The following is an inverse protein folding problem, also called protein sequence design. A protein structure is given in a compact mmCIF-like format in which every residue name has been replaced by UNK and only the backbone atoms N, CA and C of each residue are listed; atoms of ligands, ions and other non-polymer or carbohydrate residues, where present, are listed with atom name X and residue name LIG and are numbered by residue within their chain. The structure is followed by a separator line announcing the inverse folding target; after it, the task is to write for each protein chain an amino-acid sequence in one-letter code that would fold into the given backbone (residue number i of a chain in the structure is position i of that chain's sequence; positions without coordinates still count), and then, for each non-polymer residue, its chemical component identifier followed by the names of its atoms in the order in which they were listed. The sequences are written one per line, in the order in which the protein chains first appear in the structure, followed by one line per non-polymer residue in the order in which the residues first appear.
data_IF_750537691709
#
_entry.id   IF_750537691709
#
_cell.length_a   1.000
_cell.length_b   1.000
_cell.length_c   1.000
_cell.angle_alpha   90.00
_cell.angle_beta   90.00
_cell.angle_gamma   90.00
#
_symmetry.space_group_name_H-M   'P 1'
#
loop_
_entity.id
_entity.type
_entity.pdbx_description
1 polymer ?
#
# COMPACT_ATOMS: atom_id res chain seq x y z
N UNK A 1 -19.55 2.23 16.25
CA UNK A 1 -18.19 2.88 16.43
C UNK A 1 -17.23 3.13 15.04
N UNK A 2 -17.02 4.19 14.02
CA UNK A 2 -16.23 4.15 13.02
C UNK A 2 -14.95 3.92 12.79
N UNK A 3 -14.25 3.63 11.88
CA UNK A 3 -13.25 3.96 11.26
C UNK A 3 -13.00 5.01 10.67
N UNK A 4 -11.39 5.86 10.53
CA UNK A 4 -11.31 6.84 9.58
C UNK A 4 -11.32 6.48 7.56
N UNK A 5 -11.29 5.04 7.51
CA UNK A 5 -11.72 4.53 5.88
C UNK A 5 -13.20 4.61 5.76
N UNK A 6 -13.75 4.40 6.72
CA UNK A 6 -15.28 4.74 6.19
C UNK A 6 -15.30 5.97 5.97
N UNK A 7 -14.82 7.01 5.96
CA UNK A 7 -15.06 8.46 5.26
C UNK A 7 -13.76 8.16 4.61
N UNK A 8 -14.72 8.69 3.03
CA UNK A 8 -13.69 8.70 1.46
C UNK A 8 -13.71 9.36 1.12
N UNK A 9 -15.03 10.83 1.04
CA UNK A 9 -15.32 11.59 0.72
C UNK A 9 -14.57 12.79 1.22
N UNK A 10 -13.85 14.16 0.24
CA UNK A 10 -13.59 14.99 0.95
C UNK A 10 -14.38 16.00 1.58
N UNK A 11 -15.71 15.98 1.23
CA UNK A 11 -17.03 16.85 2.10
C UNK A 11 -18.01 16.20 2.33
N UNK A 12 -18.52 16.34 3.47
CA UNK A 12 -20.16 15.77 3.60
C UNK A 12 -21.08 17.00 4.24
N UNK A 13 -22.38 16.54 3.36
CA UNK A 13 -23.52 17.70 3.57
C UNK A 13 -23.96 17.35 4.93
N UNK A 14 -25.04 18.19 5.30
CA UNK A 14 -25.40 18.54 6.65
C UNK A 14 -26.60 17.04 6.73
N UNK A 15 -27.56 16.88 5.57
CA UNK A 15 -27.45 15.34 6.14
C UNK A 15 -27.45 13.99 6.33
N UNK A 16 -25.96 14.32 5.47
CA UNK A 16 -24.95 12.52 5.69
C UNK A 16 -24.57 13.12 7.01
N UNK A 17 -23.67 14.25 6.94
CA UNK A 17 -23.13 14.23 8.73
C UNK A 17 -24.43 13.91 10.26
N UNK A 18 -25.48 14.19 10.08
CA UNK A 18 -26.71 14.05 10.60
C UNK A 18 -26.73 12.48 10.58
N UNK A 19 -26.77 11.84 8.89
CA UNK A 19 -26.93 10.18 9.99
C UNK A 19 -25.66 9.88 10.35
N UNK A 20 -24.29 10.13 10.26
CA UNK A 20 -23.44 9.86 10.95
C UNK A 20 -23.47 10.13 12.18
N UNK A 21 -24.03 10.61 13.03
CA UNK A 21 -24.07 11.45 14.30
C UNK A 21 -25.31 10.89 14.93
N UNK A 22 -26.06 10.15 14.03
CA UNK A 22 -27.44 9.54 14.54
C UNK A 22 -28.31 10.91 15.38
N UNK A 23 -28.26 11.69 14.74
CA UNK A 23 -29.28 13.50 15.11
C UNK A 23 -29.81 13.60 13.82
N UNK A 24 -30.88 15.13 14.26
CA UNK A 24 -31.30 15.34 13.31
C UNK A 24 -30.64 16.80 12.68
N UNK A 25 -31.27 16.75 11.36
CA UNK A 25 -30.71 17.67 10.80
C UNK A 25 -30.58 19.60 11.34
N UNK A 26 -31.86 19.50 12.27
CA UNK A 26 -32.07 20.81 13.21
C UNK A 26 -31.11 21.07 14.34
N UNK A 27 -30.69 19.50 15.00
CA UNK A 27 -29.35 19.69 15.95
C UNK A 27 -27.94 19.84 15.61
N UNK A 28 -27.81 19.41 14.42
CA UNK A 28 -26.51 19.78 13.22
C UNK A 28 -26.54 21.04 12.81
N UNK A 29 -27.79 21.82 12.55
CA UNK A 29 -27.33 23.09 12.20
C UNK A 29 -27.80 23.88 13.86
N UNK A 30 -28.09 23.49 15.21
CA UNK A 30 -27.77 24.22 16.31
C UNK A 30 -26.12 23.66 16.72
N UNK A 31 -25.59 22.48 16.28
CA UNK A 31 -24.10 22.82 16.52
C UNK A 31 -23.53 23.50 15.76
N UNK A 32 -23.62 23.71 14.48
CA UNK A 32 -22.97 24.60 14.01
C UNK A 32 -22.79 26.41 14.19
N UNK A 33 -24.37 26.80 14.71
CA UNK A 33 -24.61 28.12 15.24
C UNK A 33 -23.83 27.89 16.39
N UNK A 34 -23.85 26.84 17.25
CA UNK A 34 -23.07 26.99 18.74
C UNK A 34 -21.82 27.11 18.77
N UNK A 35 -20.93 26.60 17.27
CA UNK A 35 -19.40 26.49 17.02
C UNK A 35 -19.35 24.90 17.01
N UNK A 36 -19.83 23.99 17.92
CA UNK A 36 -19.50 22.75 18.42
C UNK A 36 -18.96 21.82 17.21
N UNK A 37 -20.04 22.31 15.85
CA UNK A 37 -19.26 21.82 14.62
C UNK A 37 -18.46 23.13 13.61
N UNK A 38 -17.98 22.12 12.90
CA UNK A 38 -17.09 23.36 12.09
C UNK A 38 -17.78 22.89 10.79
N UNK A 39 -18.81 24.15 10.06
CA UNK A 39 -19.21 23.40 8.46
C UNK A 39 -18.57 25.10 8.05
N UNK A 40 -18.08 24.48 6.53
CA UNK A 40 -17.56 25.73 5.34
C UNK A 40 -19.02 26.10 4.30
N UNK A 41 -19.07 27.32 3.90
CA UNK A 41 -20.20 27.81 2.81
C UNK A 41 -19.78 28.12 1.77
N UNK A 42 -20.42 27.34 1.18
CA UNK A 42 -20.48 27.46 -0.26
C UNK A 42 -21.01 28.83 -0.97
N UNK A 43 -20.54 28.84 -2.29
CA UNK A 43 -21.51 29.88 -2.50
C UNK A 43 -22.97 30.11 -2.79
N UNK A 44 -23.66 29.43 -2.67
CA UNK A 44 -24.70 29.07 -2.89
C UNK A 44 -25.38 29.27 -1.26
N UNK A 45 -24.99 29.05 -0.32
CA UNK A 45 -24.75 29.25 1.23
C UNK A 45 -25.33 27.69 1.70
N UNK A 46 -25.04 26.63 0.97
CA UNK A 46 -25.41 25.40 1.48
C UNK A 46 -24.02 25.32 2.51
N UNK A 47 -24.00 24.05 3.46
CA UNK A 47 -23.29 23.64 4.47
C UNK A 47 -22.59 22.91 3.81
N UNK A 48 -21.41 22.44 4.12
CA UNK A 48 -20.21 21.24 3.92
C UNK A 48 -19.71 21.38 5.03
N UNK A 49 -19.09 20.12 5.37
CA UNK A 49 -18.32 19.90 6.50
C UNK A 49 -16.77 19.03 5.65
N UNK A 50 -16.08 19.32 6.21
CA UNK A 50 -14.45 18.46 5.32
C UNK A 50 -14.54 17.27 6.33
N UNK A 51 -13.80 16.36 5.67
CA UNK A 51 -13.55 15.09 6.09
C UNK A 51 -12.92 15.49 7.78
N UNK A 52 -11.73 16.14 7.68
CA UNK A 52 -11.04 16.30 8.61
C UNK A 52 -11.53 17.69 9.73
N UNK A 53 -12.22 17.88 9.53
CA UNK A 53 -13.25 18.37 11.06
C UNK A 53 -14.84 17.69 11.16
N UNK A 54 -14.81 16.37 10.40
CA UNK A 54 -15.76 15.13 10.63
C UNK A 54 -14.93 14.21 11.36
N UNK A 55 -13.78 13.86 11.14
CA UNK A 55 -13.38 13.24 11.87
C UNK A 55 -12.63 13.64 13.25
N UNK A 56 -12.37 15.09 13.27
CA UNK A 56 -11.89 15.89 14.72
C UNK A 56 -12.64 15.54 15.49
N UNK A 57 -14.27 15.62 15.19
CA UNK A 57 -15.45 15.66 16.03
C UNK A 57 -15.69 14.21 16.68
N UNK A 58 -15.37 13.51 15.58
CA UNK A 58 -15.94 11.81 15.90
C UNK A 58 -14.63 11.47 16.89
N UNK A 59 -13.51 11.86 16.79
CA UNK A 59 -12.66 11.06 17.68
C UNK A 59 -12.91 11.46 19.29
N UNK A 60 -13.52 12.99 19.01
CA UNK A 60 -13.81 14.21 20.91
C UNK A 60 -14.58 13.37 21.32
N UNK A 61 -15.47 13.03 20.65
CA UNK A 61 -16.98 12.31 21.37
C UNK A 61 -16.62 10.86 21.17
N UNK A 62 -15.83 10.02 21.23
CA UNK A 62 -14.71 8.78 21.44
C UNK A 62 -15.94 7.77 20.51
N UNK A 63 -16.41 7.99 19.00
CA UNK A 63 -17.23 7.84 18.09
C UNK A 63 -16.08 6.72 16.91
N UNK A 64 -14.68 7.55 16.57
CA UNK A 64 -13.85 6.67 15.75
C UNK A 64 -13.26 5.26 16.92
N UNK A 65 -13.87 4.11 15.86
CA UNK A 65 -12.51 3.09 16.28
C UNK A 65 -11.01 3.54 16.31
N UNK A 66 -10.30 4.05 16.79
CA UNK A 66 -9.15 4.14 16.09
C UNK A 66 -8.35 2.90 17.31
N UNK A 67 -9.16 1.74 16.57
CA UNK A 67 -7.46 0.56 16.80
C UNK A 67 -6.29 1.88 15.99
N UNK A 68 -5.95 2.78 16.59
CA UNK A 68 -4.44 2.51 16.38
C UNK A 68 -3.82 0.98 16.35
N UNK A 69 -3.99 0.31 15.24
CA UNK A 69 -2.84 -0.56 14.75
C UNK A 69 -1.63 -0.15 14.61
N UNK A 70 -1.09 0.13 16.21
CA UNK A 70 0.27 0.28 15.93
C UNK A 70 0.69 0.06 14.44
N UNK A 71 1.23 1.24 13.87
CA UNK A 71 1.57 1.20 12.75
C UNK A 71 2.37 -0.14 12.66
N UNK A 72 2.74 -1.15 11.54
CA UNK A 72 3.78 -2.46 12.12
C UNK A 72 5.03 -1.84 11.20
N UNK A 73 5.89 -2.60 11.48
CA UNK A 73 7.13 -2.45 10.45
C UNK A 73 6.59 -4.02 9.16
N UNK A 74 7.08 -4.04 8.44
CA UNK A 74 6.93 -4.84 7.16
C UNK A 74 8.28 -4.99 6.60
N UNK A 75 8.63 -6.45 6.97
CA UNK A 75 9.30 -7.39 6.01
C UNK A 75 9.06 -7.87 5.26
N UNK A 76 9.86 -7.43 3.79
CA UNK A 76 9.11 -7.84 2.51
C UNK A 76 10.26 -8.58 2.00
N UNK A 77 10.21 -10.09 1.83
CA UNK A 77 11.24 -10.80 1.53
C UNK A 77 10.47 -11.49 -0.17
N UNK A 78 11.28 -11.69 -1.04
CA UNK A 78 10.88 -12.56 -2.32
C UNK A 78 12.13 -13.29 -3.27
N UNK A 79 12.32 -14.63 -3.49
CA UNK A 79 12.46 -15.07 -4.68
C UNK A 79 11.85 -15.33 -6.03
N UNK A 80 12.51 -15.31 -7.02
CA UNK A 80 12.07 -15.57 -8.14
C UNK A 80 11.24 -17.32 -8.51
N UNK A 81 11.71 -18.32 -7.88
CA UNK A 81 11.28 -19.87 -8.22
C UNK A 81 10.81 -20.34 -7.39
N UNK A 82 10.50 -21.53 -6.99
CA UNK A 82 10.06 -22.03 -6.08
C UNK A 82 11.34 -22.88 -5.84
N UNK A 83 12.57 -23.50 -6.63
CA UNK A 83 13.69 -23.87 -6.15
C UNK A 83 14.32 -23.01 -5.23
N UNK A 84 14.42 -21.80 -5.60
CA UNK A 84 14.88 -20.75 -4.37
C UNK A 84 14.15 -20.67 -3.07
N UNK A 85 13.28 -20.86 -3.38
CA UNK A 85 12.20 -21.48 -1.96
C UNK A 85 12.89 -22.46 -1.30
N UNK A 86 12.75 -23.57 -2.10
CA UNK A 86 12.78 -24.83 -1.45
C UNK A 86 14.31 -24.91 -0.93
N UNK A 87 15.66 -24.03 -1.67
CA UNK A 87 17.18 -23.76 -0.95
C UNK A 87 17.07 -23.04 0.28
N UNK A 88 15.85 -22.35 0.92
CA UNK A 88 15.51 -21.76 2.20
C UNK A 88 16.17 -20.40 2.03
N UNK A 89 16.23 -19.88 0.44
CA UNK A 89 16.21 -18.33 0.59
C UNK A 89 15.74 -17.37 0.94
N UNK A 90 14.21 -17.94 0.86
CA UNK A 90 12.90 -16.90 1.15
C UNK A 90 13.12 -16.56 2.74
N UNK A 91 13.34 -17.74 3.48
CA UNK A 91 13.81 -17.69 4.90
C UNK A 91 14.87 -17.35 5.31
N UNK A 92 15.95 -17.06 4.61
CA UNK A 92 17.57 -16.67 5.17
C UNK A 92 17.22 -14.81 4.71
N UNK A 93 16.33 -14.59 3.82
CA UNK A 93 16.24 -13.05 3.48
C UNK A 93 15.79 -12.69 4.75
N UNK A 94 14.43 -12.84 5.14
CA UNK A 94 13.34 -12.56 5.89
C UNK A 94 14.37 -12.63 7.18
N UNK A 95 15.35 -13.86 7.47
CA UNK A 95 15.81 -13.77 9.13
C UNK A 95 16.99 -13.04 9.14
N UNK A 96 17.89 -12.53 7.84
CA UNK A 96 18.74 -11.58 7.93
C UNK A 96 17.84 -10.27 8.07
N UNK A 97 16.86 -9.58 7.52
CA UNK A 97 15.92 -8.34 7.74
C UNK A 97 15.72 -8.18 9.47
N UNK A 98 15.25 -9.42 10.32
CA UNK A 98 14.58 -9.10 11.61
C UNK A 98 16.23 -9.25 12.48
N UNK A 99 17.03 -9.32 11.90
CA UNK A 99 18.56 -9.64 12.68
C UNK A 99 19.44 -8.97 12.41
N UNK A 100 19.07 -8.11 11.41
CA UNK A 100 19.80 -6.21 10.67
C UNK A 100 18.53 -5.20 11.13
N UNK A 101 17.98 -5.46 11.49
CA UNK A 101 16.90 -3.86 11.97
C UNK A 101 16.67 -3.80 13.61
N UNK A 102 17.22 -2.91 13.41
CA UNK A 102 17.42 -2.44 15.49
C UNK A 102 15.48 -1.46 15.55
N UNK A 103 14.67 -2.08 16.93
CA UNK A 103 13.85 -1.53 17.07
C UNK A 103 12.29 -1.96 15.78
N UNK A 104 12.35 -2.79 16.06
CA UNK A 104 11.05 -3.79 14.54
C UNK A 104 10.11 -3.77 16.05
N UNK A 105 9.23 -2.83 15.30
CA UNK A 105 7.64 -2.77 15.85
C UNK A 105 6.30 -3.80 15.27
N UNK A 106 6.12 -4.64 16.04
CA UNK A 106 4.95 -5.59 15.49
C UNK A 106 5.30 -6.13 14.53
N UNK A 107 6.32 -6.63 13.92
CA UNK A 107 6.75 -7.47 12.60
C UNK A 107 6.21 -7.87 12.03
N UNK A 108 5.51 -7.58 10.52
CA UNK A 108 4.67 -8.51 9.39
C UNK A 108 5.86 -9.30 8.49
N UNK A 109 5.76 -10.07 8.40
CA UNK A 109 6.76 -10.53 7.21
C UNK A 109 6.16 -11.27 6.09
N UNK A 110 6.38 -10.54 5.30
CA UNK A 110 5.25 -10.97 3.86
C UNK A 110 6.64 -12.09 3.04
N UNK A 111 6.40 -13.02 2.46
CA UNK A 111 7.13 -13.82 1.62
C UNK A 111 6.09 -14.05 0.57
N UNK A 112 7.32 -13.70 -0.57
CA UNK A 112 6.26 -13.92 -1.77
C UNK A 112 7.56 -14.70 -2.84
N UNK A 113 7.17 -15.63 -3.48
CA UNK A 113 7.50 -16.50 -4.66
C UNK A 113 6.94 -15.77 -6.27
N UNK A 114 7.64 -15.51 -6.64
CA UNK A 114 7.55 -14.61 -8.15
C UNK A 114 8.47 -13.37 -8.98
N UNK A 115 8.76 -13.54 -10.17
CA UNK A 115 9.18 -13.00 -11.00
C UNK A 115 8.67 -11.00 -10.29
N UNK A 116 9.96 -10.65 -10.37
CA UNK A 116 10.29 -9.07 -9.88
C UNK A 116 9.67 -8.30 -11.41
N UNK A 117 9.10 -8.83 -12.08
CA UNK A 117 8.43 -8.38 -13.32
C UNK A 117 6.33 -8.33 -12.93
N UNK A 118 6.45 -9.25 -12.37
CA UNK A 118 4.81 -9.79 -12.24
C UNK A 118 4.43 -8.72 -11.02
N UNK A 119 3.07 -7.86 -11.57
CA UNK A 119 2.32 -6.73 -10.84
C UNK A 119 1.69 -7.00 -10.48
N UNK A 120 0.94 -8.83 -10.50
CA UNK A 120 0.09 -8.98 -9.64
C UNK A 120 0.45 -9.84 -8.66
N UNK A 121 1.52 -9.66 -8.10
CA UNK A 121 1.78 -10.31 -6.85
C UNK A 121 0.94 -10.22 -5.69
N UNK A 122 0.61 -11.17 -5.07
CA UNK A 122 -0.65 -10.97 -3.87
C UNK A 122 0.09 -10.42 -2.75
N UNK A 123 1.42 -10.87 -2.28
CA UNK A 123 1.93 -9.88 -1.56
C UNK A 123 2.30 -8.39 -1.35
N UNK A 124 3.14 -7.99 -2.83
CA UNK A 124 3.30 -6.71 -2.77
C UNK A 124 1.44 -6.28 -3.26
N UNK A 125 0.71 -6.63 -3.02
CA UNK A 125 -0.41 -6.14 -3.71
C UNK A 125 -1.02 -5.98 -1.78
N UNK A 126 -0.94 -7.01 -1.30
CA UNK A 126 -1.16 -7.10 0.37
C UNK A 126 -0.63 -6.10 0.69
N UNK A 127 0.87 -5.53 0.35
CA UNK A 127 1.63 -4.37 1.64
C UNK A 127 0.98 -3.44 0.94
N UNK A 128 0.90 -3.15 -0.73
CA UNK A 128 0.04 -1.89 -1.03
C UNK A 128 -0.91 -1.32 -0.42
N UNK A 129 -1.85 -2.80 -0.44
CA UNK A 129 -2.77 -1.98 0.71
C UNK A 129 -3.18 -1.93 2.18
N UNK A 130 -1.93 -2.22 2.76
CA UNK A 130 -1.60 -2.20 4.56
C UNK A 130 -0.82 -0.92 4.60
N UNK A 131 -0.10 -0.57 3.22
CA UNK A 131 0.27 0.77 3.31
C UNK A 131 -1.07 1.78 3.37
N UNK A 132 -2.02 2.09 2.05
CA UNK A 132 -2.92 2.79 1.64
C UNK A 132 -4.14 2.64 2.69
N UNK A 133 -3.74 2.34 3.75
CA UNK A 133 -4.94 1.77 4.85
C UNK A 133 -4.06 2.56 6.33
N UNK A 134 -3.13 3.01 6.03
CA UNK A 134 -2.13 3.44 7.30
C UNK A 134 -1.17 2.42 8.35
N UNK A 135 -1.63 1.66 7.77
CA UNK A 135 -1.42 0.22 9.10
C UNK A 135 0.16 -0.05 8.37
N UNK A 136 1.12 0.57 7.73
CA UNK A 136 2.41 0.13 7.87
C UNK A 136 3.47 1.64 8.54
N UNK A 137 4.51 1.35 8.99
CA UNK A 137 5.45 2.58 9.82
C UNK A 137 6.83 2.83 8.70
N UNK A 138 7.52 0.99 8.22
CA UNK A 138 8.03 1.21 7.61
C UNK A 138 8.38 -0.31 6.93
N UNK A 139 8.66 -0.39 5.78
CA UNK A 139 8.95 -1.39 4.83
C UNK A 139 10.35 -2.09 4.66
N UNK A 140 10.94 -2.90 5.32
CA UNK A 140 12.09 -3.23 4.88
C UNK A 140 12.57 -3.99 3.57
N UNK A 141 13.92 -4.28 3.19
CA UNK A 141 14.08 -4.78 1.86
C UNK A 141 15.22 -5.37 1.88
N UNK A 142 16.14 -6.57 1.27
CA UNK A 142 17.51 -6.49 1.26
C UNK A 142 18.06 -5.44 0.34
N UNK A 143 16.84 -5.55 -1.11
CA UNK A 143 17.13 -4.73 -2.57
C UNK A 143 16.18 -4.57 -2.35
N UNK A 144 15.99 -3.21 -3.76
CA UNK A 144 14.87 -2.54 -4.25
C UNK A 144 14.12 -3.34 -5.14
N UNK A 145 15.30 -4.55 -5.76
CA UNK A 145 14.64 -5.37 -6.67
C UNK A 145 13.94 -6.08 -6.13
N UNK A 146 13.62 -6.33 -4.80
CA UNK A 146 13.05 -7.42 -4.13
C UNK A 146 11.34 -7.00 -4.23
N UNK A 147 11.34 -5.51 -4.08
CA UNK A 147 9.91 -4.65 -4.20
C UNK A 147 8.93 -4.79 -5.44
N UNK A 148 10.15 -4.38 -6.42
CA UNK A 148 9.67 -4.32 -7.83
C UNK A 148 11.24 -4.23 -9.06
N UNK A 149 11.13 -5.07 -10.00
CA UNK A 149 11.97 -4.51 -11.17
C UNK A 149 11.82 -3.52 -11.62
N UNK A 150 11.15 -2.70 -12.08
CA UNK A 150 10.99 -2.07 -12.33
C UNK A 150 9.84 -0.63 -11.74
N UNK A 151 9.32 0.74 -12.05
CA UNK A 151 8.64 1.46 -10.99
C UNK A 151 8.88 1.57 -9.86
N UNK A 152 9.97 0.96 -8.83
CA UNK A 152 10.06 1.31 -7.98
C UNK A 152 9.73 2.79 -6.72
N UNK A 153 10.67 3.82 -7.89
CA UNK A 153 10.22 5.15 -7.52
C UNK A 153 9.16 5.50 -7.17
N UNK A 154 8.32 5.13 -8.07
CA UNK A 154 6.65 5.45 -7.98
C UNK A 154 6.40 4.81 -6.38
N UNK A 155 6.72 3.22 -6.38
CA UNK A 155 6.17 3.18 -5.04
C UNK A 155 6.88 3.70 -3.88
N UNK A 156 8.12 3.89 -3.94
CA UNK A 156 8.64 4.58 -2.94
C UNK A 156 7.90 5.93 -2.57
N UNK A 157 7.49 7.24 -3.50
CA UNK A 157 6.84 8.09 -3.42
C UNK A 157 5.69 7.98 -3.11
N UNK A 158 4.83 7.30 -3.52
CA UNK A 158 3.37 6.57 -3.36
C UNK A 158 3.29 6.06 -1.49
N UNK A 159 4.11 5.60 -0.95
CA UNK A 159 4.56 4.95 0.42
C UNK A 159 4.75 6.21 0.77
N UNK A 160 5.55 7.37 0.56
CA UNK A 160 6.46 8.14 1.18
C UNK A 160 4.90 9.10 1.84
N UNK A 161 4.06 9.06 0.50
CA UNK A 161 3.19 10.02 0.76
C UNK A 161 1.85 9.21 1.93
N UNK A 162 1.92 8.09 2.33
CA UNK A 162 1.48 7.57 3.80
C UNK A 162 2.49 7.61 4.90
N UNK A 163 3.79 8.11 4.55
CA UNK A 163 4.27 8.75 5.76
C UNK A 163 5.33 7.26 6.12
N UNK A 164 5.24 6.52 5.04
CA UNK A 164 6.04 5.20 4.79
C UNK A 164 6.69 5.05 4.92
N UNK A 165 8.48 4.31 5.19
CA UNK A 165 9.82 4.76 4.65
C UNK A 165 9.71 3.09 4.11
N UNK A 166 10.85 2.87 2.77
CA UNK A 166 11.33 2.04 2.70
C UNK A 166 12.54 1.93 2.61
N UNK A 167 13.00 0.83 3.28
CA UNK A 167 14.43 0.67 4.39
C UNK A 167 15.32 -0.57 3.43
N UNK A 168 16.04 0.21 2.77
CA UNK A 168 16.96 -1.35 1.88
C UNK A 168 18.38 -1.51 2.72
N UNK A 169 18.24 -2.89 3.44
CA UNK A 169 18.95 -3.24 4.13
C UNK A 169 20.14 -4.25 3.33
N UNK A 170 21.19 -4.07 2.36
CA UNK A 170 21.86 -4.34 1.71
C UNK A 170 22.57 -5.97 2.46
N UNK A 171 22.07 -7.17 2.06
CA UNK A 171 22.77 -8.61 1.85
C UNK A 171 24.18 -8.76 1.08
N UNK A 172 25.12 -8.40 1.38
CA UNK A 172 26.53 -8.94 0.21
C UNK A 172 26.25 -10.07 -0.34
N UNK A 173 25.77 -11.81 0.52
CA UNK A 173 25.74 -12.01 -0.16
C UNK A 173 24.49 -12.58 -0.88
N UNK A 174 23.43 -11.85 -0.88
CA UNK A 174 22.10 -12.06 -2.02
C UNK A 174 22.75 -11.15 -3.44
N UNK A 175 24.20 -10.42 -3.35
CA UNK A 175 24.00 -9.64 -4.49
C UNK A 175 24.43 -10.24 -6.06
N UNK A 176 24.78 -11.76 -6.11
CA UNK A 176 25.47 -12.49 -7.03
C UNK A 176 23.38 -13.14 -7.19
N UNK A 177 22.62 -13.43 -6.59
CA UNK A 177 21.68 -13.99 -7.08
C UNK A 177 20.94 -13.24 -7.22
N UNK A 178 20.81 -11.76 -7.47
CA UNK A 178 19.93 -10.71 -7.55
C UNK A 178 20.56 -10.21 -9.04
N UNK A 179 21.43 -10.63 -9.12
CA UNK A 179 22.32 -10.03 -10.74
C UNK A 179 21.75 -10.88 -11.68
N UNK A 180 22.11 -12.32 -11.08
CA UNK A 180 21.44 -13.41 -11.86
C UNK A 180 19.72 -13.72 -12.01
N UNK A 181 19.12 -13.63 -10.93
CA UNK A 181 17.65 -12.99 -11.65
C UNK A 181 17.25 -12.16 -12.12
N UNK A 182 17.90 -11.06 -12.62
CA UNK A 182 17.71 -9.66 -13.23
C UNK A 182 18.03 -10.14 -14.83
N UNK A 183 19.12 -10.97 -15.06
CA UNK A 183 19.63 -11.72 -16.15
C UNK A 183 17.90 -13.18 -16.81
N UNK A 184 17.59 -13.82 -16.21
CA UNK A 184 16.90 -14.67 -16.19
C UNK A 184 15.24 -14.07 -16.51
N UNK A 185 15.13 -12.97 -15.89
CA UNK A 185 13.74 -12.01 -16.05
C UNK A 185 13.89 -11.08 -17.23
N UNK A 186 15.01 -10.63 -17.69
CA UNK A 186 15.24 -10.17 -19.06
C UNK A 186 15.25 -11.12 -20.07
N UNK A 187 15.50 -12.34 -19.41
CA UNK A 187 15.33 -13.38 -20.96
C UNK A 187 14.11 -13.99 -20.85
N UNK A 188 13.82 -13.87 -20.33
CA UNK A 188 11.44 -14.44 -20.02
C UNK A 188 11.11 -13.35 -21.11
N UNK A 189 11.52 -11.86 -20.69
CA UNK A 189 10.94 -10.95 -21.34
C UNK A 189 11.08 -10.96 -22.71
N UNK A 190 12.15 -11.20 -23.23
CA UNK A 190 12.79 -11.43 -24.50
C UNK A 190 12.01 -12.28 -25.23
N UNK A 191 12.14 -13.41 -24.30
CA UNK A 191 11.19 -15.02 -24.77
C UNK A 191 9.94 -14.84 -25.02
N UNK A 192 9.12 -14.01 -24.95
CA UNK A 192 7.47 -13.65 -24.56
C UNK A 192 7.49 -12.53 -25.70
N UNK A 193 8.21 -11.33 -26.23
CA UNK A 193 8.19 -10.35 -27.54
C UNK A 193 8.02 -11.16 -27.96
N UNK A 194 9.48 -12.28 -28.61
CA UNK A 194 9.79 -12.77 -29.39
C UNK A 194 8.44 -13.44 -30.38
N UNK A 195 7.91 -14.39 -29.07
CA UNK A 195 6.73 -15.22 -29.19
C UNK A 195 5.54 -14.78 -29.58
N UNK A 196 4.94 -13.65 -29.35
CA UNK A 196 4.01 -12.16 -29.89
C UNK A 196 4.55 -11.86 -31.33
N UNK A 197 5.51 -11.51 -31.38
CA UNK A 197 5.90 -11.15 -32.81
C UNK A 197 6.25 -12.12 -33.87
N UNK A 198 6.34 -13.65 -33.59
CA UNK A 198 6.10 -14.84 -34.28
C UNK A 198 5.03 -14.81 -34.51
N UNK A 199 3.73 -15.01 -33.73
CA UNK A 199 2.74 -15.14 -33.55
C UNK A 199 1.74 -13.87 -34.66
N UNK A 200 1.84 -12.66 -34.60
CA UNK A 200 1.31 -11.89 -35.39
C UNK A 200 1.81 -11.66 -36.55
N UNK A 201 2.72 -12.48 -37.26
CA UNK A 201 3.30 -12.59 -38.46
C UNK A 201 2.72 -13.89 -38.70
N UNK A 202 2.19 -14.70 -38.27
CA UNK A 202 1.75 -15.89 -38.25
C UNK A 202 0.42 -15.66 -39.31
N UNK A 203 -0.52 -14.57 -38.33
CA UNK A 203 -1.76 -14.08 -38.42
C UNK A 203 -2.12 -13.23 -39.43
N UNK A 204 -1.01 -12.01 -39.83
CA UNK A 204 -0.89 -11.69 -41.20
C UNK A 204 -0.51 -12.54 -42.55
N UNK A 205 -0.30 -13.55 -42.38
CA UNK A 205 0.01 -14.57 -43.60
C UNK A 205 -1.13 -15.21 -44.00
N UNK A 206 -2.45 -15.13 -42.82
CA UNK A 206 -3.35 -16.39 -43.49
C UNK A 206 -4.37 -15.36 -43.71
N UNK A 207 -4.56 -13.65 -43.79
CA UNK A 207 -5.26 -12.83 -44.05
C UNK A 207 -4.94 -12.59 -45.56
N UNK A 208 -3.95 -12.79 -46.13
CA UNK A 208 -3.55 -13.02 -47.72
C UNK A 208 -3.91 -13.88 -48.59
#
# INVERSE_FOLDING_TARGET
MYKRSDFTKKYYKTGEVAKILNLTIKTIQNYDHSGKLKFIRTTTNYRLMTREDLLDYLDKEGMLCDISLEKRDVIYARVSSNEQKTKGDLDRQAMFLIENVDNLINPLVLKEVGSGLNDKRKKLIELINLVCNDQVRNVYVTYKDRLTRFGFNYLEEMFKNHGVQIVVVKDKKEEKDVKEELVDDMMSLIASFSGELYGMRSKNKKEK
#
